data_IF_057230719087
#
_entry.id   IF_057230719087
#
_cell.length_a   1.000
_cell.length_b   1.000
_cell.length_c   1.000
_cell.angle_alpha   90.00
_cell.angle_beta   90.00
_cell.angle_gamma   90.00
#
_symmetry.space_group_name_H-M   'P 1'
#
loop_
_entity.id
_entity.type
_entity.pdbx_description
1 polymer ?
#
# COMPACT_ATOMS: atom_id res chain seq x y z
N UNK A 1 -11.03 4.50 22.58
CA UNK A 1 -10.91 3.64 21.70
C UNK A 1 -9.80 3.37 20.73
N UNK A 2 -9.06 2.49 20.48
CA UNK A 2 -8.13 2.12 19.37
C UNK A 2 -9.15 1.43 18.43
N UNK A 3 -9.81 2.14 17.94
CA UNK A 3 -10.72 2.14 16.04
C UNK A 3 -9.86 2.69 15.19
N UNK A 4 -9.70 1.11 14.90
CA UNK A 4 -8.75 1.20 14.10
C UNK A 4 -7.82 -0.14 13.60
N UNK A 5 -8.40 -1.18 12.80
CA UNK A 5 -7.64 -2.28 12.80
C UNK A 5 -6.76 -2.48 11.03
N UNK A 6 -5.58 -1.03 11.24
CA UNK A 6 -4.87 -1.14 10.79
C UNK A 6 -3.20 -1.77 11.13
N UNK A 7 -3.08 -2.35 10.64
CA UNK A 7 -1.40 -2.88 10.78
C UNK A 7 -0.36 -2.08 11.21
N UNK A 8 0.72 -2.18 12.22
CA UNK A 8 1.94 -1.11 11.79
C UNK A 8 2.54 -1.21 10.39
N UNK A 9 2.68 -2.19 9.38
CA UNK A 9 2.55 -1.81 8.20
C UNK A 9 1.94 -1.19 7.11
N UNK A 10 0.60 -0.56 7.16
CA UNK A 10 -0.63 -0.05 6.76
C UNK A 10 -0.25 1.34 7.19
N UNK A 11 -0.48 1.55 8.44
CA UNK A 11 0.31 2.24 8.99
C UNK A 11 1.62 3.51 8.46
N UNK A 12 2.57 2.91 8.43
CA UNK A 12 3.63 3.17 8.00
C UNK A 12 4.41 3.60 6.36
N UNK A 13 3.26 2.68 5.92
CA UNK A 13 3.19 2.85 4.75
C UNK A 13 2.52 3.95 3.89
N UNK A 14 1.28 4.66 4.38
CA UNK A 14 0.10 5.38 4.59
C UNK A 14 0.94 6.99 4.98
N UNK A 15 1.93 6.82 5.81
CA UNK A 15 2.33 7.33 6.42
C UNK A 15 3.89 7.88 5.37
N UNK A 16 4.38 7.07 4.63
CA UNK A 16 5.30 6.87 4.18
C UNK A 16 6.64 6.90 4.81
N UNK A 17 6.73 6.28 5.94
CA UNK A 17 7.98 5.83 6.54
C UNK A 17 8.70 4.52 6.03
N UNK A 18 9.28 4.69 5.10
CA UNK A 18 9.91 3.84 4.64
C UNK A 18 10.91 3.12 5.33
N UNK A 19 11.88 3.87 6.02
CA UNK A 19 12.84 3.07 7.33
C UNK A 19 12.12 1.97 8.10
N UNK A 20 10.67 2.31 8.43
CA UNK A 20 10.00 1.58 8.91
C UNK A 20 9.50 0.46 8.77
N UNK A 21 8.99 0.79 7.55
CA UNK A 21 8.48 -0.36 6.16
C UNK A 21 9.23 -1.36 6.12
N UNK A 22 11.08 -0.88 6.01
CA UNK A 22 11.80 -1.63 5.67
C UNK A 22 11.91 -2.67 7.00
N UNK A 23 12.13 -1.95 8.05
CA UNK A 23 12.15 -2.65 9.19
C UNK A 23 11.60 -3.61 9.70
N UNK A 24 9.77 -3.43 9.28
CA UNK A 24 8.59 -4.49 9.31
C UNK A 24 8.75 -5.45 8.49
N UNK A 25 9.07 -5.40 7.51
CA UNK A 25 9.28 -6.44 6.47
C UNK A 25 10.39 -7.52 7.12
N UNK A 26 11.39 -6.74 7.23
CA UNK A 26 12.81 -7.43 8.01
C UNK A 26 12.07 -8.22 9.41
N UNK A 27 11.56 -7.96 10.04
CA UNK A 27 10.83 -8.76 11.21
C UNK A 27 9.55 -9.32 10.49
N UNK A 28 9.81 -9.91 9.27
CA UNK A 28 8.55 -10.87 8.29
C UNK A 28 7.43 -10.13 8.57
N UNK A 29 6.90 -8.76 8.59
CA UNK A 29 5.68 -8.88 8.43
C UNK A 29 4.46 -8.89 7.25
N UNK A 30 3.87 -9.40 7.18
CA UNK A 30 3.31 -9.96 6.13
C UNK A 30 2.51 -8.93 5.16
N UNK A 31 3.34 -8.41 4.04
CA UNK A 31 3.09 -7.28 2.96
C UNK A 31 1.91 -7.45 2.74
N UNK A 32 0.85 -8.98 2.33
CA UNK A 32 -0.34 -9.01 2.21
C UNK A 32 -1.51 -8.70 2.99
N UNK A 33 -1.19 -8.48 4.58
CA UNK A 33 -1.67 -8.33 5.42
C UNK A 33 -3.21 -7.77 4.92
N UNK A 34 -4.25 -8.87 4.94
CA UNK A 34 -5.33 -8.50 4.64
C UNK A 34 -5.90 -6.98 5.81
N UNK A 35 -6.74 -5.66 5.15
CA UNK A 35 -7.07 -4.91 5.54
C UNK A 35 -8.39 -5.91 6.67
N UNK A 36 -8.19 -4.77 7.85
CA UNK A 36 -9.13 -5.32 8.98
C UNK A 36 -10.75 -3.96 8.51
N UNK A 37 -11.76 -4.44 9.05
CA UNK A 37 -12.92 -3.44 9.24
C UNK A 37 -12.86 -2.60 7.83
N UNK A 38 -12.59 -3.00 6.53
CA UNK A 38 -12.87 -1.85 5.34
C UNK A 38 -11.65 -1.00 5.56
N UNK A 39 -10.59 -1.32 6.34
CA UNK A 39 -9.19 -0.65 5.42
C UNK A 39 -8.59 -0.93 4.28
N UNK A 40 -7.30 -0.21 4.57
CA UNK A 40 -6.79 -0.45 3.60
C UNK A 40 -5.37 -1.63 2.97
N UNK A 41 -4.75 -1.44 1.86
CA UNK A 41 -3.60 -2.17 2.35
C UNK A 41 -2.43 -1.72 2.37
N UNK A 42 -1.06 -2.14 2.87
CA UNK A 42 -0.25 -1.28 2.72
C UNK A 42 0.23 -0.51 1.20
N UNK A 43 -0.09 -1.28 0.54
CA UNK A 43 0.32 -0.91 -1.03
C UNK A 43 -0.85 0.77 -1.39
N UNK A 44 -2.40 0.16 -0.91
CA UNK A 44 -3.03 1.13 -1.26
C UNK A 44 -2.33 2.06 -0.30
N UNK A 45 -2.39 2.31 1.04
CA UNK A 45 -2.36 3.37 1.89
C UNK A 45 -0.99 4.28 1.22
N UNK A 46 -0.05 3.46 0.99
CA UNK A 46 1.35 3.99 0.14
C UNK A 46 0.68 5.02 -1.50
N UNK A 47 -0.07 3.92 -1.85
CA UNK A 47 -0.26 4.92 -3.20
C UNK A 47 -1.49 6.13 -3.09
N UNK A 48 -2.35 6.11 -2.01
CA UNK A 48 -3.35 7.18 -1.88
C UNK A 48 -2.83 8.28 -1.08
N UNK A 49 -1.19 7.57 -0.24
CA UNK A 49 -0.32 8.78 0.17
C UNK A 49 0.28 9.75 -0.33
N UNK A 50 1.04 9.32 -1.45
CA UNK A 50 1.88 9.75 -2.83
C UNK A 50 3.33 8.98 -2.19
N UNK A 51 3.61 8.10 -1.81
CA UNK A 51 4.69 7.78 -0.95
C UNK A 51 5.54 6.48 -2.49
N UNK A 52 5.87 6.86 -3.80
CA UNK A 52 6.60 6.38 -3.97
C UNK A 52 7.48 5.15 -4.05
N UNK A 53 8.71 5.70 -3.22
CA UNK A 53 9.43 4.92 -2.25
C UNK A 53 9.01 3.73 -1.71
N UNK A 54 7.86 3.92 -0.93
CA UNK A 54 7.42 2.82 -0.13
C UNK A 54 6.25 2.13 -1.07
N UNK A 55 5.94 2.38 -2.07
CA UNK A 55 5.10 1.71 -3.45
C UNK A 55 6.41 0.65 -3.75
N UNK A 56 6.99 1.13 -4.23
CA UNK A 56 8.55 0.42 -5.05
C UNK A 56 8.89 -0.93 -4.14
N UNK A 57 9.32 -0.45 -2.66
CA UNK A 57 9.68 -1.27 -2.00
C UNK A 57 8.99 -2.21 -1.37
N UNK A 58 7.36 -2.01 -1.56
CA UNK A 58 6.07 -3.26 -1.07
C UNK A 58 6.09 -3.98 -2.59
N UNK A 59 6.21 -3.29 -3.79
CA UNK A 59 6.38 -4.25 -4.78
C UNK A 59 7.62 -5.73 -4.75
N UNK A 60 8.51 -4.82 -4.47
CA UNK A 60 9.68 -5.79 -4.46
C UNK A 60 9.14 -6.86 -3.60
N UNK A 61 8.86 -6.51 -1.91
CA UNK A 61 8.09 -7.59 -1.38
C UNK A 61 7.37 -8.52 -2.10
N UNK A 62 7.09 -8.44 -3.19
CA UNK A 62 5.59 -9.09 -3.54
C UNK A 62 4.39 -8.83 -2.67
N UNK A 63 4.14 -7.43 -2.58
CA UNK A 63 3.04 -6.77 -2.49
C UNK A 63 1.92 -7.11 -3.61
N UNK A 64 0.77 -7.54 -3.24
CA UNK A 64 -0.36 -7.98 -4.27
C UNK A 64 -1.06 -6.54 -4.74
N UNK A 65 -0.55 -6.11 -6.00
CA UNK A 65 -0.60 -5.00 -6.31
C UNK A 65 -2.39 -5.22 -7.19
N UNK A 66 -3.04 -6.21 -6.93
CA UNK A 66 -4.33 -5.91 -7.70
C UNK A 66 -5.33 -6.48 -6.40
N UNK A 67 -4.89 -6.23 -5.15
CA UNK A 67 -5.54 -6.55 -3.40
C UNK A 67 -6.37 -5.65 -3.91
N UNK A 68 -7.80 -6.40 -3.67
CA UNK A 68 -9.30 -5.50 -2.71
C UNK A 68 -8.80 -4.65 -1.47
N UNK A 69 -8.74 -3.53 -1.25
CA UNK A 69 -9.01 -2.91 -0.40
C UNK A 69 -10.60 -2.41 -0.14
N UNK A 70 -10.60 -1.32 0.66
CA UNK A 70 -11.62 -0.71 0.88
C UNK A 70 -12.49 0.03 -0.69
N UNK A 71 -13.80 -0.82 -0.37
CA UNK A 71 -14.68 0.21 -1.19
C UNK A 71 -14.31 -0.51 -2.90
N UNK A 72 -13.47 -1.37 -2.98
CA UNK A 72 -13.25 -2.53 -3.75
C UNK A 72 -12.45 -1.63 -4.84
N UNK A 73 -11.92 -0.91 -4.18
CA UNK A 73 -10.52 0.10 -5.31
C UNK A 73 -9.26 -0.82 -4.69
N UNK A 74 -8.26 -0.99 -5.50
CA UNK A 74 -7.14 -1.50 -6.01
C UNK A 74 -6.02 0.52 -5.66
N UNK A 75 -5.10 0.07 -5.85
CA UNK A 75 -3.88 0.97 -5.21
C UNK A 75 -3.46 1.75 -6.58
N UNK A 76 -4.30 1.21 -7.77
CA UNK A 76 -4.27 2.12 -9.45
C UNK A 76 -4.92 2.86 -8.85
N UNK A 77 -6.11 2.55 -8.90
CA UNK A 77 -7.82 3.48 -8.53
C UNK A 77 -6.92 4.93 -7.52
N UNK A 78 -6.74 4.53 -6.22
CA UNK A 78 -5.90 5.11 -5.46
C UNK A 78 -5.27 6.40 -5.82
N UNK A 79 -4.14 6.26 -6.20
CA UNK A 79 -3.20 6.74 -6.75
C UNK A 79 -3.54 8.00 -8.18
N UNK A 80 -4.42 7.34 -9.08
CA UNK A 80 -4.86 8.23 -10.22
C UNK A 80 -5.96 8.99 -9.50
N UNK A 81 -6.54 8.49 -8.45
CA UNK A 81 -7.54 9.46 -7.88
C UNK A 81 -7.07 10.75 -7.11
N UNK A 82 -6.13 10.25 -6.15
CA UNK A 82 -5.12 11.63 -6.04
C UNK A 82 -4.13 11.71 -6.49
N UNK A 83 -3.93 11.78 -7.84
CA UNK A 83 -3.38 12.11 -8.92
C UNK A 83 -1.50 12.25 -8.91
N UNK A 84 -1.04 11.14 -8.47
CA UNK A 84 0.06 10.72 -8.20
C UNK A 84 0.38 9.53 -9.64
N UNK A 85 1.14 10.82 -10.85
CA UNK A 85 0.93 9.79 -12.15
C UNK A 85 2.44 8.87 -12.28
N UNK A 86 3.22 9.02 -11.58
CA UNK A 86 4.78 8.36 -11.27
C UNK A 86 4.70 6.97 -10.59
N UNK A 87 3.38 6.92 -9.10
CA UNK A 87 3.01 5.70 -8.94
C UNK A 87 1.87 5.20 -9.73
N UNK A 88 0.96 5.67 -10.72
CA UNK A 88 0.46 4.54 -11.37
C UNK A 88 1.43 4.03 -12.78
N UNK A 89 2.38 4.71 -13.21
CA UNK A 89 3.14 3.98 -13.80
C UNK A 89 3.90 2.83 -13.24
N UNK A 90 4.19 3.23 -12.03
CA UNK A 90 5.14 2.29 -11.32
C UNK A 90 4.17 0.85 -11.44
N UNK A 91 2.81 0.95 -10.59
CA UNK A 91 2.07 -0.12 -10.63
C UNK A 91 1.51 -0.72 -11.47
N UNK A 92 1.15 0.31 -12.88
CA UNK A 92 1.08 -0.49 -14.65
C UNK A 92 2.08 -1.32 -14.90
N UNK A 93 3.31 -0.43 -14.40
CA UNK A 93 4.86 -1.61 -14.46
C UNK A 93 4.81 -2.80 -14.15
N UNK A 94 3.96 -2.92 -12.30
CA UNK A 94 4.04 -4.09 -11.66
C UNK A 94 2.84 -4.89 -12.17
N UNK A 95 2.22 -4.17 -13.49
CA UNK A 95 0.86 -5.50 -13.94
C UNK A 95 -0.75 -5.33 -12.69
N UNK A 96 -0.46 -4.07 -12.32
CA UNK A 96 -2.29 -3.63 -11.96
C UNK A 96 -2.95 -3.70 -13.23
N UNK A 97 -4.08 -4.13 -12.59
CA UNK A 97 -5.16 -4.23 -14.04
C UNK A 97 -6.11 -3.02 -13.16
N UNK A 98 -6.96 -2.60 -14.00
CA UNK A 98 -8.10 -1.50 -13.56
C UNK A 98 -9.24 -1.87 -13.29
#
# INVERSE_FOLDING_TARGET
>A
AVDGGETALQAAAGGGHLAVVERLLQEKADVNAAAVDGGETALQAAAGGGHLAVVERLLQEKADVNAPGKWGKTALQEAASSGYPAIVECLRKAGAVE
#
